data_IF_422554151158
#
_entry.id   IF_422554151158
#
_cell.length_a   1.000
_cell.length_b   1.000
_cell.length_c   1.000
_cell.angle_alpha   90.00
_cell.angle_beta   90.00
_cell.angle_gamma   90.00
#
_symmetry.space_group_name_H-M   'P 1'
#
loop_
_entity.id
_entity.type
_entity.pdbx_description
1 polymer ?
#
# COMPACT_ATOMS: atom_id res chain seq x y z
N UNK A 1 -12.52 0.85 1.64
CA UNK A 1 -10.89 1.25 0.79
C UNK A 1 -10.34 0.50 1.81
N UNK A 2 -9.61 0.10 3.07
CA UNK A 2 -8.77 -0.74 3.81
C UNK A 2 -8.66 -2.14 3.45
N UNK A 3 -9.91 -2.97 2.97
CA UNK A 3 -9.74 -3.75 2.72
C UNK A 3 -9.42 -4.36 1.20
N UNK A 4 -9.78 -3.23 0.15
CA UNK A 4 -8.71 -3.11 -1.00
C UNK A 4 -7.33 -2.94 -1.06
N UNK A 5 -6.94 -2.17 -0.37
CA UNK A 5 -5.50 -2.27 0.58
C UNK A 5 -4.47 -2.96 0.46
N UNK A 6 -5.32 -3.87 1.88
CA UNK A 6 -5.17 -5.11 2.15
C UNK A 6 -5.12 -6.03 1.21
N UNK A 7 -5.82 -6.62 0.17
CA UNK A 7 -5.90 -7.50 -0.96
C UNK A 7 -5.02 -6.97 -2.34
N UNK A 8 -5.33 -6.06 -2.08
CA UNK A 8 -3.88 -5.64 -2.85
C UNK A 8 -2.42 -5.93 -3.15
N UNK A 9 -1.82 -5.48 -1.46
CA UNK A 9 -0.75 -5.65 -1.24
C UNK A 9 -0.37 -6.96 -0.82
N UNK A 10 -1.29 -7.98 -0.39
CA UNK A 10 -1.56 -9.44 -0.10
C UNK A 10 -0.87 -10.59 -1.61
N UNK A 11 -2.45 -9.64 -2.71
CA UNK A 11 -1.92 -10.08 -3.79
C UNK A 11 -0.25 -9.49 -4.42
N UNK A 12 0.29 -8.65 -4.55
CA UNK A 12 1.57 -8.58 -4.82
C UNK A 12 2.46 -9.23 -4.03
N UNK A 13 2.56 -9.81 -2.97
CA UNK A 13 3.31 -10.22 -1.94
C UNK A 13 3.31 -11.76 -2.76
N UNK A 14 2.15 -12.52 -2.78
CA UNK A 14 1.99 -13.89 -3.69
C UNK A 14 2.30 -13.77 -4.90
N UNK A 15 2.53 -12.69 -5.68
CA UNK A 15 3.00 -12.73 -6.90
C UNK A 15 4.10 -12.68 -7.10
N UNK A 16 4.96 -12.39 -6.34
CA UNK A 16 6.22 -12.45 -6.00
C UNK A 16 6.91 -13.35 -6.46
N UNK A 17 6.93 -14.45 -6.05
CA UNK A 17 7.32 -15.82 -6.25
C UNK A 17 8.01 -16.50 -5.16
N UNK A 18 8.35 -15.73 -4.16
CA UNK A 18 8.72 -15.43 -3.23
C UNK A 18 7.84 -15.62 -1.72
N UNK A 19 8.14 -17.18 -1.24
CA UNK A 19 6.94 -17.73 -0.33
C UNK A 19 7.45 -17.45 0.87
N UNK A 20 8.76 -16.26 1.16
CA UNK A 20 8.73 -15.84 2.19
C UNK A 20 8.35 -14.17 2.46
N UNK A 21 8.14 -13.61 1.46
CA UNK A 21 7.59 -12.60 1.34
C UNK A 21 6.36 -12.73 1.06
N UNK A 22 5.43 -13.62 0.74
CA UNK A 22 4.08 -14.18 0.52
C UNK A 22 3.77 -14.25 1.85
N UNK A 23 4.65 -14.96 3.11
CA UNK A 23 4.67 -14.78 4.63
C UNK A 23 4.05 -13.76 5.32
N UNK A 24 4.32 -12.90 4.72
CA UNK A 24 4.26 -11.27 5.52
C UNK A 24 2.86 -11.04 5.30
N UNK A 25 1.99 -11.42 4.14
CA UNK A 25 0.57 -10.57 3.80
C UNK A 25 -0.26 -10.46 5.12
N UNK A 26 0.12 -11.40 5.96
CA UNK A 26 -0.91 -10.93 7.03
C UNK A 26 -0.44 -10.26 8.03
N UNK A 27 0.67 -10.12 8.06
CA UNK A 27 1.57 -9.22 9.17
C UNK A 27 1.33 -7.69 8.21
N UNK A 28 1.26 -7.32 6.81
CA UNK A 28 1.05 -6.03 6.52
C UNK A 28 -0.68 -5.75 6.56
N UNK A 29 -1.17 -6.68 6.44
CA UNK A 29 -2.36 -6.28 6.79
C UNK A 29 -2.80 -5.50 8.03
N UNK A 30 -2.50 -6.75 8.57
CA UNK A 30 -2.82 -5.71 10.25
C UNK A 30 -1.88 -4.53 10.67
N UNK A 31 -0.64 -4.33 9.91
CA UNK A 31 -0.36 -3.03 9.87
C UNK A 31 -1.09 -2.03 9.04
N UNK A 32 -1.67 -2.58 8.12
CA UNK A 32 -2.73 -1.40 7.64
C UNK A 32 -3.95 -0.84 8.34
N UNK A 33 -4.57 -2.20 9.14
CA UNK A 33 -5.56 -1.88 9.86
C UNK A 33 -5.29 -1.46 11.21
N UNK A 34 -4.30 -1.34 11.68
CA UNK A 34 -3.68 -0.85 12.81
C UNK A 34 -3.81 0.62 12.14
N UNK A 35 -3.15 1.02 11.06
CA UNK A 35 -3.52 2.71 10.42
C UNK A 35 -4.75 3.22 10.80
N UNK A 36 -5.59 2.53 10.69
CA UNK A 36 -6.68 2.98 10.40
C UNK A 36 -7.85 3.20 11.39
N UNK A 37 -7.22 2.53 12.83
CA UNK A 37 -7.93 3.02 14.10
C UNK A 37 -8.13 4.76 14.07
N UNK A 38 -9.39 5.11 14.59
CA UNK A 38 -9.74 6.60 14.76
C UNK A 38 -8.83 7.70 15.18
N UNK A 39 -7.83 7.30 15.45
CA UNK A 39 -6.79 8.38 16.00
C UNK A 39 -5.25 8.54 15.34
N UNK A 40 -5.48 7.69 14.10
CA UNK A 40 -4.02 7.58 13.14
C UNK A 40 -4.23 7.64 11.65
N UNK A 41 -5.84 7.30 11.05
CA UNK A 41 -5.69 7.97 9.52
C UNK A 41 -7.71 8.43 9.85
N UNK A 42 -7.44 9.41 8.64
CA UNK A 42 -8.81 9.61 7.85
C UNK A 42 -9.57 8.29 7.19
N UNK A 43 -10.98 7.93 7.41
CA UNK A 43 -11.41 6.61 6.82
C UNK A 43 -11.80 6.84 5.14
N UNK A 44 -10.97 7.79 4.51
CA UNK A 44 -11.43 8.18 3.04
C UNK A 44 -9.84 8.37 3.02
N UNK A 45 -9.51 7.38 1.80
CA UNK A 45 -7.78 7.76 0.62
C UNK A 45 -7.63 9.10 0.17
N UNK A 46 -6.77 9.38 0.68
CA UNK A 46 -6.76 10.30 -0.79
C UNK A 46 -6.35 10.24 -1.75
N UNK A 47 -6.68 11.07 -2.54
CA UNK A 47 -6.72 11.21 -4.56
C UNK A 47 -5.18 10.48 -4.72
N UNK A 48 -4.43 10.84 -4.07
CA UNK A 48 -2.86 10.05 -4.47
C UNK A 48 -2.50 8.94 -4.27
N UNK A 49 -3.19 8.86 -2.88
CA UNK A 49 -2.83 7.29 -2.74
C UNK A 49 -3.54 6.19 -3.42
N UNK A 50 -4.41 6.31 -4.00
CA UNK A 50 -5.48 5.85 -5.25
C UNK A 50 -4.92 5.45 -6.37
N UNK A 51 -4.17 6.54 -6.86
CA UNK A 51 -3.58 6.90 -8.00
C UNK A 51 -2.22 5.96 -7.61
N UNK A 52 -1.61 5.77 -6.92
CA UNK A 52 0.08 5.13 -6.47
C UNK A 52 0.04 3.91 -7.07
N UNK A 53 -1.49 3.37 -6.37
CA UNK A 53 -1.66 2.45 -6.09
C UNK A 53 -2.03 1.56 -7.48
N UNK A 54 -2.59 2.38 -8.65
CA UNK A 54 -3.31 2.41 -10.03
C UNK A 54 -1.50 2.20 -10.89
N UNK A 55 -0.51 3.34 -10.54
CA UNK A 55 1.17 3.32 -10.66
C UNK A 55 1.93 1.73 -10.63
N UNK A 56 1.70 1.73 -9.69
CA UNK A 56 2.39 0.11 -9.24
C UNK A 56 1.59 -0.69 -10.29
N UNK A 57 0.30 -0.95 -10.29
CA UNK A 57 0.16 -2.21 -10.91
C UNK A 57 0.30 -1.75 -12.19
N UNK A 58 0.47 -0.91 -13.26
CA UNK A 58 0.53 -0.65 -14.17
C UNK A 58 1.92 -0.83 -14.66
N UNK A 59 3.00 -0.48 -13.39
CA UNK A 59 4.60 -0.84 -13.30
C UNK A 59 4.60 -2.35 -13.15
N UNK A 60 3.91 -3.25 -12.42
CA UNK A 60 3.83 -4.51 -12.50
C UNK A 60 3.52 -5.30 -13.95
N UNK A 61 2.63 -5.25 -14.48
CA UNK A 61 1.84 -5.16 -15.40
C UNK A 61 2.99 -5.10 -16.90
N UNK A 62 4.13 -4.17 -17.18
CA UNK A 62 4.84 -3.57 -18.17
C UNK A 62 5.60 -4.53 -17.95
N UNK A 63 6.35 -5.20 -16.57
CA UNK A 63 7.50 -5.88 -16.13
C UNK A 63 8.27 -4.63 -15.62
N UNK A 64 8.35 -3.15 -15.53
CA UNK A 64 9.21 -2.73 -14.78
C UNK A 64 9.30 -2.39 -13.47
N UNK A 65 10.14 -3.22 -12.86
CA UNK A 65 10.15 -3.74 -11.14
C UNK A 65 10.72 -2.82 -10.81
N UNK A 66 11.44 -1.79 -11.17
CA UNK A 66 11.90 -0.47 -11.25
C UNK A 66 10.97 0.60 -10.87
N UNK A 67 9.93 0.69 -11.74
CA UNK A 67 8.93 1.59 -11.21
C UNK A 67 7.92 1.28 -10.30
N UNK A 68 7.85 0.11 -10.08
CA UNK A 68 6.73 -0.71 -9.25
C UNK A 68 7.77 -0.77 -7.75
N UNK A 69 8.75 -0.45 -7.78
CA UNK A 69 9.35 -0.14 -6.36
C UNK A 69 8.97 0.90 -5.96
N UNK A 70 9.34 2.24 -7.23
CA UNK A 70 9.74 3.47 -6.80
C UNK A 70 8.01 4.31 -6.28
N UNK A 71 7.11 3.58 -7.04
CA UNK A 71 5.85 3.61 -6.38
C UNK A 71 5.10 3.16 -5.57
N UNK A 72 5.64 2.01 -4.76
CA UNK A 72 5.35 1.60 -3.57
C UNK A 72 5.91 2.20 -2.37
N UNK A 73 7.06 3.15 -2.88
CA UNK A 73 8.11 4.15 -1.88
C UNK A 73 7.48 5.14 -1.80
N UNK A 74 6.90 5.57 -2.61
CA UNK A 74 5.43 6.55 -2.58
C UNK A 74 4.31 6.60 -1.75
N UNK A 75 3.73 5.23 -1.97
CA UNK A 75 2.73 5.20 -0.79
C UNK A 75 3.08 4.91 0.03
N UNK A 76 4.05 4.59 0.44
CA UNK A 76 4.29 4.55 1.97
C UNK A 76 5.25 5.92 2.47
N UNK A 77 5.55 6.79 1.83
CA UNK A 77 6.18 8.38 1.87
C UNK A 77 4.73 9.05 1.95
N UNK A 78 3.49 8.99 1.56
CA UNK A 78 2.51 9.48 1.65
C UNK A 78 1.81 9.05 2.75
N UNK A 79 1.48 8.01 3.31
CA UNK A 79 0.77 7.07 4.25
C UNK A 79 1.89 7.80 5.40
N UNK A 80 3.32 8.36 5.71
CA UNK A 80 3.85 8.69 6.61
C UNK A 80 3.85 10.33 6.85
N UNK A 81 3.67 10.95 5.50
CA UNK A 81 3.09 12.21 5.64
C UNK A 81 1.70 12.42 6.58
N UNK A 82 0.82 11.77 5.61
CA UNK A 82 -0.72 11.96 6.37
C UNK A 82 -0.95 11.81 7.49
N UNK A 83 0.14 10.55 8.26
CA UNK A 83 0.29 10.45 9.82
C UNK A 83 0.72 11.53 10.33
N UNK A 84 1.59 12.84 10.25
CA UNK A 84 2.54 13.68 10.27
C UNK A 84 1.04 14.54 10.59
N UNK A 85 0.54 15.08 9.46
CA UNK A 85 -0.55 16.19 9.02
C UNK A 85 -1.86 15.50 9.62
N UNK A 86 -2.44 15.15 10.57
CA UNK A 86 -3.58 14.54 10.81
C UNK A 86 -4.90 15.92 10.54
N UNK A 87 -5.15 16.05 9.30
CA UNK A 87 -6.42 17.22 9.80
C UNK A 87 -6.49 18.14 8.54
N UNK A 88 -5.87 17.38 6.91
CA UNK A 88 -6.13 18.25 5.43
C UNK A 88 -7.36 17.92 5.11
#
# INVERSE_FOLDING_TARGET
YLRADQLFHATLLAASGNEMLAALGDVVGEVLAGRTHPALMPSTPTPLAVRLHGDVAEAVQSGDGGAAAAAMQAIIAEASDALREPGA
#
